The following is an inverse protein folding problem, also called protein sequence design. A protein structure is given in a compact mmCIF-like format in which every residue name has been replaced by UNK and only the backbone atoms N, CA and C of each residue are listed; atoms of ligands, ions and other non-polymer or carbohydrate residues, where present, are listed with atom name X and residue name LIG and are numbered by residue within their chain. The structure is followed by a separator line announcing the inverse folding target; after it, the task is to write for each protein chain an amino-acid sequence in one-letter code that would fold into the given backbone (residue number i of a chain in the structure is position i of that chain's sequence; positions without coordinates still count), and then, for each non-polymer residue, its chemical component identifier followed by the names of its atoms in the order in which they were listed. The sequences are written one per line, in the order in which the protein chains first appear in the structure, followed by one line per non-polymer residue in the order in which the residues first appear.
data_IF_619392794730
#
_entry.id   IF_619392794730
#
_cell.length_a   1.000
_cell.length_b   1.000
_cell.length_c   1.000
_cell.angle_alpha   90.00
_cell.angle_beta   90.00
_cell.angle_gamma   90.00
#
_symmetry.space_group_name_H-M   'P 1'
#
loop_
_entity.id
_entity.type
_entity.pdbx_description
1 polymer ?
#
# COMPACT_ATOMS: atom_id res chain seq x y z
N UNK A 1 1.68 -54.03 -19.33
CA UNK A 1 1.07 -52.84 -18.18
C UNK A 1 1.87 -51.62 -17.80
N UNK A 2 1.92 -50.78 -18.88
CA UNK A 2 1.46 -49.18 -18.63
C UNK A 2 2.29 -48.88 -17.16
N UNK A 3 3.29 -48.26 -17.30
CA UNK A 3 3.40 -47.05 -16.85
C UNK A 3 2.76 -46.51 -14.94
N UNK A 4 3.38 -46.70 -14.33
CA UNK A 4 3.82 -45.47 -12.95
C UNK A 4 4.51 -44.53 -13.68
N UNK A 5 4.43 -43.33 -14.16
CA UNK A 5 4.83 -41.94 -13.99
C UNK A 5 4.60 -41.53 -12.79
N UNK A 6 6.25 -41.19 -12.12
CA UNK A 6 6.33 -40.51 -10.62
C UNK A 6 6.08 -39.03 -11.32
N UNK A 7 4.95 -38.83 -10.74
CA UNK A 7 4.58 -37.29 -10.76
C UNK A 7 5.03 -36.66 -9.97
N UNK A 8 6.13 -36.17 -10.21
CA UNK A 8 6.76 -34.96 -9.30
C UNK A 8 6.20 -33.46 -9.63
N UNK A 9 5.71 -33.15 -9.66
CA UNK A 9 4.62 -31.94 -8.80
C UNK A 9 5.90 -30.87 -9.23
N UNK A 10 6.45 -30.56 -9.92
CA UNK A 10 7.67 -29.60 -10.11
C UNK A 10 6.95 -28.39 -9.01
N UNK A 11 7.17 -28.12 -8.11
CA UNK A 11 6.43 -26.95 -7.32
C UNK A 11 7.05 -25.91 -7.51
N UNK A 12 6.70 -24.76 -7.94
CA UNK A 12 7.66 -23.63 -8.83
C UNK A 12 8.05 -23.19 -7.61
N UNK A 13 9.56 -23.45 -7.25
CA UNK A 13 10.07 -22.77 -6.50
C UNK A 13 10.09 -21.07 -6.47
N UNK A 14 9.62 -20.54 -5.38
CA UNK A 14 9.34 -19.39 -5.58
C UNK A 14 10.98 -18.42 -5.29
N UNK A 15 10.89 -17.81 -6.10
CA UNK A 15 12.16 -17.13 -6.14
C UNK A 15 12.42 -16.30 -5.12
N UNK A 16 13.88 -16.78 -4.45
CA UNK A 16 13.96 -16.51 -3.18
C UNK A 16 15.25 -15.55 -3.28
N UNK A 17 14.93 -14.41 -2.34
CA UNK A 17 15.73 -13.09 -2.68
C UNK A 17 16.98 -13.37 -1.82
N UNK A 18 18.35 -13.42 -2.27
CA UNK A 18 19.55 -13.50 -1.77
C UNK A 18 19.53 -12.16 -0.17
N UNK A 19 19.56 -13.12 0.77
CA UNK A 19 19.22 -11.99 2.45
C UNK A 19 20.70 -10.82 2.20
N UNK A 20 20.59 -9.46 3.09
CA UNK A 20 21.50 -8.16 2.72
C UNK A 20 22.68 -9.08 3.45
N UNK A 21 22.68 -10.10 4.29
CA UNK A 21 23.47 -10.67 5.19
C UNK A 21 24.66 -11.50 4.73
N UNK A 22 24.01 -12.34 3.60
CA UNK A 22 24.72 -13.63 2.78
C UNK A 22 25.41 -12.71 1.92
N UNK A 23 24.78 -11.33 0.90
CA UNK A 23 25.49 -10.33 -0.10
C UNK A 23 26.73 -9.54 0.85
N UNK A 24 26.56 -9.29 2.00
CA UNK A 24 27.64 -8.92 2.48
C UNK A 24 28.93 -9.61 2.98
N UNK A 25 28.60 -11.33 3.41
CA UNK A 25 29.53 -12.29 3.32
C UNK A 25 29.97 -12.59 2.30
N UNK A 26 29.67 -12.74 1.29
CA UNK A 26 29.91 -13.20 0.05
C UNK A 26 31.65 -12.00 -0.45
N UNK A 27 30.69 -10.77 -0.35
CA UNK A 27 31.81 -9.71 -0.78
C UNK A 27 33.21 -9.79 0.26
N UNK A 28 32.41 -9.72 1.42
CA UNK A 28 34.31 -9.83 2.24
C UNK A 28 34.88 -10.74 2.40
N UNK A 29 34.26 -12.31 2.08
CA UNK A 29 34.83 -13.13 1.39
C UNK A 29 35.87 -13.35 -0.06
N UNK A 30 35.42 -12.70 -0.75
CA UNK A 30 35.89 -12.22 -2.32
C UNK A 30 37.21 -11.34 -2.12
N UNK A 31 36.83 -10.04 -0.78
CA UNK A 31 37.84 -8.99 -1.04
C UNK A 31 38.91 -9.74 0.14
N UNK A 32 38.67 -10.67 0.79
CA UNK A 32 39.43 -11.56 1.87
C UNK A 32 40.50 -12.57 0.94
N UNK A 33 39.95 -13.01 -0.29
CA UNK A 33 40.61 -14.24 -1.35
C UNK A 33 40.30 -13.57 -2.37
N UNK A 34 41.31 -12.34 -3.12
CA UNK A 34 41.39 -11.88 -4.37
C UNK A 34 42.22 -12.90 -5.16
N UNK A 35 42.41 -13.63 -5.21
CA UNK A 35 42.88 -15.02 -5.82
C UNK A 35 41.78 -15.62 -6.19
N UNK A 36 41.12 -15.92 -5.42
CA UNK A 36 39.72 -17.16 -5.87
C UNK A 36 38.64 -16.26 -7.65
N UNK A 37 38.60 -16.80 -8.01
CA UNK A 37 37.65 -16.65 -9.07
C UNK A 37 36.43 -17.05 -8.63
N UNK A 38 35.27 -15.60 -9.42
CA UNK A 38 33.92 -15.58 -8.50
C UNK A 38 33.18 -17.03 -8.88
N UNK A 39 33.66 -17.24 -9.75
CA UNK A 39 32.56 -19.27 -9.95
C UNK A 39 33.29 -20.06 -8.88
N UNK A 40 34.14 -19.79 -8.21
CA UNK A 40 34.23 -21.23 -7.24
C UNK A 40 34.23 -19.87 -5.93
N UNK A 41 34.19 -19.18 -5.64
CA UNK A 41 32.89 -18.48 -4.58
C UNK A 41 31.68 -18.29 -5.08
N UNK A 42 30.78 -18.48 -5.88
CA UNK A 42 29.62 -19.22 -6.11
C UNK A 42 29.31 -20.35 -5.53
N UNK A 43 30.09 -21.05 -6.14
CA UNK A 43 29.85 -22.52 -5.86
C UNK A 43 29.94 -22.80 -4.33
N UNK A 44 31.01 -22.15 -3.62
CA UNK A 44 31.35 -22.14 -1.90
C UNK A 44 29.58 -21.83 -1.38
N UNK A 45 29.33 -20.79 -1.87
CA UNK A 45 27.57 -20.38 -1.12
C UNK A 45 26.74 -20.91 -1.66
N UNK A 46 26.77 -22.02 -2.48
CA UNK A 46 25.64 -22.27 -3.27
C UNK A 46 24.85 -20.89 -4.05
N UNK A 47 25.42 -20.23 -4.23
CA UNK A 47 24.77 -19.41 -4.94
C UNK A 47 25.00 -18.98 -6.73
N UNK A 48 23.63 -18.78 -7.62
CA UNK A 48 24.54 -18.21 -9.08
C UNK A 48 25.38 -17.45 -9.19
N UNK A 49 26.54 -18.08 -10.18
CA UNK A 49 27.64 -17.10 -10.39
C UNK A 49 26.96 -15.71 -10.86
N UNK A 50 26.34 -15.47 -12.20
CA UNK A 50 26.21 -14.62 -12.78
C UNK A 50 25.56 -13.43 -11.45
N UNK A 51 24.59 -13.84 -10.49
CA UNK A 51 23.87 -13.29 -9.35
C UNK A 51 24.95 -12.40 -8.36
N UNK A 52 26.31 -13.80 -8.14
CA UNK A 52 27.50 -13.05 -7.28
C UNK A 52 28.45 -11.57 -8.31
N UNK A 53 28.33 -12.08 -9.93
CA UNK A 53 29.09 -11.07 -10.61
C UNK A 53 28.14 -9.83 -10.12
N UNK A 54 26.82 -9.71 -10.61
CA UNK A 54 26.22 -8.39 -10.40
C UNK A 54 26.27 -7.55 -8.92
N UNK A 55 26.20 -8.33 -8.52
CA UNK A 55 26.60 -8.04 -6.51
C UNK A 55 28.12 -7.40 -6.47
N UNK A 56 28.68 -8.59 -6.90
CA UNK A 56 29.90 -8.31 -6.84
C UNK A 56 30.55 -6.20 -7.52
N UNK A 57 30.28 -6.66 -8.89
CA UNK A 57 30.29 -5.44 -9.88
C UNK A 57 29.54 -4.51 -8.93
N UNK A 58 27.99 -4.77 -8.66
CA UNK A 58 27.61 -2.89 -7.68
C UNK A 58 29.01 -2.70 -6.70
N UNK A 59 29.08 -3.28 -5.80
CA UNK A 59 30.30 -2.90 -4.86
C UNK A 59 31.32 -2.30 -4.82
N UNK A 60 31.85 -3.11 -6.49
CA UNK A 60 33.00 -2.65 -7.28
C UNK A 60 32.68 -1.11 -7.17
N UNK A 61 31.52 -0.81 -8.13
CA UNK A 61 30.99 0.53 -8.63
C UNK A 61 30.73 1.92 -7.81
N UNK A 62 29.79 1.44 -6.22
CA UNK A 62 29.08 2.20 -5.96
C UNK A 62 29.35 2.08 -4.49
N UNK A 63 29.85 1.12 -3.99
CA UNK A 63 30.60 0.73 -2.37
C UNK A 63 29.33 0.30 -1.71
N UNK A 64 28.25 -0.19 -2.81
CA UNK A 64 26.63 -0.41 -2.17
C UNK A 64 26.49 -2.15 -2.45
N UNK A 65 25.80 -2.60 -1.67
CA UNK A 65 25.89 -3.89 -1.17
C UNK A 65 24.02 -4.46 -1.72
N UNK A 66 23.73 -3.13 -1.05
CA UNK A 66 22.07 -2.73 -0.91
C UNK A 66 21.81 -2.54 -2.85
N UNK A 67 20.73 -3.05 -3.13
CA UNK A 67 20.31 -2.37 -4.40
C UNK A 67 19.42 -0.94 -3.94
N UNK A 68 19.74 -0.27 -5.26
CA UNK A 68 19.12 1.06 -5.50
C UNK A 68 18.05 0.51 -5.20
N UNK A 69 16.84 1.31 -4.38
CA UNK A 69 15.18 1.38 -4.70
C UNK A 69 14.49 1.40 -6.29
N UNK A 70 14.32 0.87 -6.80
CA UNK A 70 13.55 0.51 -7.98
C UNK A 70 12.28 1.55 -8.02
N UNK A 71 12.09 2.40 -9.10
CA UNK A 71 10.97 3.53 -8.95
C UNK A 71 11.51 4.96 -8.77
N UNK A 72 10.60 6.11 -9.10
CA UNK A 72 10.99 6.99 -8.49
C UNK A 72 10.26 7.89 -7.70
N UNK A 73 9.97 8.96 -6.87
CA UNK A 73 8.81 9.63 -6.83
C UNK A 73 7.93 9.84 -7.42
N UNK A 74 6.51 9.49 -7.64
CA UNK A 74 5.81 9.85 -8.42
C UNK A 74 5.14 11.25 -8.42
N UNK A 75 5.01 12.09 -9.55
CA UNK A 75 4.96 13.30 -9.66
C UNK A 75 3.20 13.36 -9.61
N UNK A 76 2.66 13.16 -8.34
CA UNK A 76 1.81 13.37 -7.57
C UNK A 76 1.08 14.95 -7.87
N UNK A 77 -0.43 14.81 -8.67
CA UNK A 77 -0.87 15.98 -8.80
C UNK A 77 -1.27 16.52 -7.88
N UNK A 78 -1.92 16.12 -6.66
CA UNK A 78 -2.00 16.30 -5.66
C UNK A 78 -0.93 16.61 -4.65
N UNK A 79 -0.28 17.75 -4.61
CA UNK A 79 1.03 18.48 -3.37
C UNK A 79 0.06 18.73 -1.83
N UNK A 80 0.95 18.71 -1.33
CA UNK A 80 0.39 19.01 0.17
C UNK A 80 -0.63 20.19 0.30
N UNK A 81 0.02 21.52 -0.16
CA UNK A 81 -1.00 22.52 -0.22
C UNK A 81 -2.46 22.01 -0.50
N UNK A 82 -2.61 21.48 -1.42
CA UNK A 82 -4.26 21.24 -1.87
C UNK A 82 -4.78 20.18 -0.87
N UNK A 83 -4.04 19.33 -0.04
CA UNK A 83 -4.34 18.80 1.19
C UNK A 83 -5.25 19.30 1.97
N UNK A 84 -4.17 20.83 2.65
CA UNK A 84 -4.62 21.40 3.60
C UNK A 84 -5.44 22.39 3.20
N UNK A 85 -6.02 22.34 2.01
CA UNK A 85 -7.21 23.22 1.62
C UNK A 85 -8.36 22.53 1.47
N UNK A 86 -8.53 21.17 1.32
CA UNK A 86 -9.64 20.19 1.68
C UNK A 86 -9.14 19.79 3.04
N UNK A 87 -8.31 20.17 3.87
CA UNK A 87 -8.83 20.09 5.45
C UNK A 87 -9.59 21.29 5.76
N UNK A 88 -9.22 22.82 5.21
CA UNK A 88 -10.34 24.10 5.76
C UNK A 88 -11.36 23.33 4.70
N UNK A 89 -11.45 23.08 3.90
CA UNK A 89 -13.35 23.17 2.94
C UNK A 89 -13.76 22.48 4.65
N UNK A 90 -13.43 21.56 4.82
CA UNK A 90 -14.23 20.30 5.53
C UNK A 90 -14.54 20.82 6.63
N UNK A 91 -13.49 21.81 7.41
CA UNK A 91 -13.47 22.54 8.71
C UNK A 91 -14.64 23.32 8.84
N UNK A 92 -14.65 23.81 7.61
CA UNK A 92 -15.49 24.95 7.36
C UNK A 92 -17.32 24.49 7.30
N UNK A 93 -17.11 23.45 6.36
CA UNK A 93 -18.89 22.85 6.47
C UNK A 93 -18.34 21.39 6.36
N UNK A 94 -17.94 20.56 7.40
CA UNK A 94 -18.31 19.04 7.13
C UNK A 94 -19.57 18.54 6.12
N UNK A 95 -20.38 19.02 5.89
CA UNK A 95 -21.31 18.44 4.90
C UNK A 95 -21.43 18.76 3.26
N UNK A 96 -20.15 19.62 3.08
CA UNK A 96 -19.52 20.09 1.94
C UNK A 96 -19.93 18.80 0.84
N UNK A 97 -20.45 19.04 -0.13
CA UNK A 97 -20.59 17.56 -1.37
C UNK A 97 -19.46 17.73 -1.76
N UNK A 98 -18.29 16.31 -1.95
CA UNK A 98 -17.32 16.58 -2.74
C UNK A 98 -17.45 16.84 -4.05
N UNK A 99 -18.35 16.94 -4.79
CA UNK A 99 -18.33 17.84 -6.16
C UNK A 99 -18.10 18.92 -6.01
N UNK A 100 -18.35 19.95 -5.16
CA UNK A 100 -18.08 21.29 -4.41
C UNK A 100 -16.71 21.32 -4.18
N UNK A 101 -15.94 20.32 -3.31
CA UNK A 101 -14.63 20.48 -2.79
C UNK A 101 -13.86 20.47 -4.20
N UNK A 102 -14.18 19.54 -5.35
CA UNK A 102 -13.27 19.03 -6.57
C UNK A 102 -13.63 20.82 -7.13
N UNK A 103 -14.89 21.50 -7.44
CA UNK A 103 -14.62 22.75 -7.88
C UNK A 103 -14.10 23.92 -7.25
N UNK A 104 -14.62 23.95 -6.60
CA UNK A 104 -13.54 24.99 -5.54
C UNK A 104 -11.65 24.92 -5.58
N UNK A 105 -11.10 23.44 -5.45
CA UNK A 105 -9.45 23.24 -5.88
C UNK A 105 -9.19 23.86 -7.07
N UNK A 106 -10.35 23.14 -8.57
CA UNK A 106 -10.16 23.16 -9.64
C UNK A 106 -9.87 24.84 -9.78
N UNK A 107 -10.97 25.72 -9.46
CA UNK A 107 -10.88 27.13 -9.71
C UNK A 107 -9.68 27.93 -9.03
N UNK A 108 -9.75 27.61 -7.45
CA UNK A 108 -8.18 28.05 -7.10
C UNK A 108 -6.78 27.54 -7.71
N UNK A 109 -6.64 26.65 -7.75
CA UNK A 109 -5.47 25.91 -8.41
C UNK A 109 -4.95 26.35 -9.87
N UNK A 110 -6.64 26.29 -10.31
CA UNK A 110 -6.37 25.66 -12.31
C UNK A 110 -5.73 24.74 -12.34
N UNK A 111 -5.95 23.71 -11.82
CA UNK A 111 -5.74 22.20 -12.40
C UNK A 111 -6.84 21.31 -12.35
N UNK A 112 -7.53 20.34 -13.17
CA UNK A 112 -8.18 19.15 -13.23
C UNK A 112 -7.94 17.99 -12.16
N UNK A 113 -8.73 17.62 -11.13
CA UNK A 113 -8.63 16.27 -10.28
C UNK A 113 -10.43 16.04 -10.23
N UNK A 114 -10.59 14.49 -10.57
CA UNK A 114 -11.70 13.75 -10.29
C UNK A 114 -11.59 13.63 -8.84
N UNK A 115 -12.92 13.40 -8.68
CA UNK A 115 -13.74 13.62 -7.41
C UNK A 115 -12.94 12.09 -6.18
N UNK A 116 -12.66 10.86 -7.62
CA UNK A 116 -11.79 9.95 -6.92
C UNK A 116 -10.65 10.23 -6.18
N UNK A 117 -10.16 11.02 -6.98
CA UNK A 117 -8.83 11.63 -6.42
C UNK A 117 -8.40 12.29 -5.22
N UNK A 118 -9.72 13.87 -4.94
CA UNK A 118 -10.05 14.25 -3.84
C UNK A 118 -10.39 13.00 -2.97
N UNK A 119 -11.44 12.00 -3.20
CA UNK A 119 -12.08 10.90 -2.41
C UNK A 119 -10.60 10.16 -1.63
N UNK A 120 -10.27 10.02 -2.53
CA UNK A 120 -8.41 8.72 -1.96
C UNK A 120 -7.73 10.28 -0.91
N UNK A 121 -8.10 11.44 -1.43
CA UNK A 121 -6.93 12.10 -0.34
C UNK A 121 -7.43 12.30 1.06
N UNK A 122 -9.14 12.56 1.28
CA UNK A 122 -9.54 12.89 2.14
C UNK A 122 -9.48 11.45 3.28
N UNK A 123 -9.27 10.06 2.70
CA UNK A 123 -9.57 8.80 2.97
C UNK A 123 -7.49 8.54 3.71
N UNK A 124 -6.64 9.28 2.62
CA UNK A 124 -5.24 9.39 3.16
C UNK A 124 -5.21 10.84 4.45
N UNK A 125 -6.00 11.46 4.84
CA UNK A 125 -5.56 11.93 6.09
C UNK A 125 -6.43 11.57 6.97
N UNK A 126 -6.98 10.46 7.33
CA UNK A 126 -8.09 9.59 8.18
C UNK A 126 -8.87 9.95 8.60
N UNK A 127 -9.77 11.14 7.79
CA UNK A 127 -10.94 12.05 7.97
C UNK A 127 -11.77 10.76 7.52
N UNK A 128 -12.68 10.15 8.46
CA UNK A 128 -14.06 9.52 7.54
C UNK A 128 -15.36 10.50 7.71
N UNK A 129 -15.84 9.91 6.78
CA UNK A 129 -17.13 10.51 6.87
C UNK A 129 -18.10 9.87 7.72
N UNK A 130 -18.30 10.54 9.13
CA UNK A 130 -19.87 9.70 9.82
C UNK A 130 -21.10 10.18 8.63
N UNK A 131 -21.42 9.01 8.37
CA UNK A 131 -23.24 9.45 8.06
C UNK A 131 -23.72 10.01 9.12
N UNK A 132 -23.89 11.24 8.98
CA UNK A 132 -25.20 11.79 10.34
C UNK A 132 -26.37 11.48 9.72
N UNK A 133 -27.16 10.79 10.14
CA UNK A 133 -28.44 10.12 9.69
C UNK A 133 -29.20 11.57 10.21
N UNK A 134 -30.20 12.12 9.61
CA UNK A 134 -31.05 13.51 10.26
C UNK A 134 -32.57 12.20 11.24
N UNK A 135 -32.17 12.10 12.45
CA UNK A 135 -33.16 11.24 13.03
C UNK A 135 -34.24 12.50 12.97
N UNK A 136 -35.50 11.88 12.28
CA UNK A 136 -37.11 12.86 12.00
C UNK A 136 -37.39 13.26 13.64
N UNK A 137 -37.65 13.55 13.87
CA UNK A 137 -37.94 14.18 15.29
C UNK A 137 -39.37 13.73 15.74
N UNK A 138 -40.00 13.19 14.89
CA UNK A 138 -41.13 12.08 15.16
C UNK A 138 -40.63 10.60 15.93
N UNK A 139 -39.91 10.51 15.51
CA UNK A 139 -38.92 9.19 15.90
C UNK A 139 -38.90 9.22 17.44
N UNK A 140 -38.76 10.10 18.15
CA UNK A 140 -38.94 11.05 19.50
C UNK A 140 -40.00 11.04 20.16
N UNK A 141 -41.45 11.11 19.25
CA UNK A 141 -42.47 11.70 19.97
C UNK A 141 -42.96 10.43 20.73
N UNK A 142 -43.32 10.63 21.35
CA UNK A 142 -44.22 9.56 23.12
C UNK A 142 -44.77 8.91 22.49
N UNK A 143 -45.47 8.89 21.56
CA UNK A 143 -47.18 7.83 20.78
C UNK A 143 -45.64 7.34 19.75
N UNK A 144 -45.03 7.42 19.11
CA UNK A 144 -44.40 6.64 18.49
C UNK A 144 -42.80 5.72 19.07
N UNK A 145 -42.61 5.93 20.00
CA UNK A 145 -41.98 5.37 21.21
C UNK A 145 -42.77 4.65 21.83
N UNK A 146 -44.14 4.85 22.27
CA UNK A 146 -45.29 3.91 22.79
C UNK A 146 -45.27 2.78 21.82
N UNK A 147 -45.45 3.37 20.38
CA UNK A 147 -46.25 2.24 19.71
C UNK A 147 -44.88 1.21 19.23
N UNK A 148 -43.68 1.38 19.31
CA UNK A 148 -42.89 0.43 19.49
C UNK A 148 -42.88 -0.17 20.80
N UNK A 149 -42.55 0.73 21.78
CA UNK A 149 -42.47 -0.71 22.86
C UNK A 149 -44.17 -1.58 23.03
N UNK A 150 -45.05 -1.51 22.13
CA UNK A 150 -46.15 -2.37 21.78
C UNK A 150 -45.96 -3.26 20.90
N UNK A 151 -45.30 -3.24 19.72
CA UNK A 151 -44.86 -3.69 18.24
C UNK A 151 -43.77 -4.80 19.16
N UNK A 152 -42.43 -4.44 20.04
CA UNK A 152 -41.90 -5.31 20.54
C UNK A 152 -42.40 -6.23 21.58
N UNK A 153 -43.16 -5.64 22.93
CA UNK A 153 -44.20 -6.33 22.82
C UNK A 153 -44.59 -7.50 22.65
N UNK A 154 -45.55 -7.21 21.33
CA UNK A 154 -46.23 -8.32 20.64
C UNK A 154 -45.70 -9.33 20.29
N UNK A 155 -44.76 -9.12 19.60
CA UNK A 155 -43.42 -9.91 18.46
C UNK A 155 -42.77 -10.39 19.66
N UNK A 156 -42.36 -10.71 20.79
CA UNK A 156 -41.81 -11.50 22.11
C UNK A 156 -42.79 -12.16 22.57
N UNK A 157 -44.22 -11.99 22.43
CA UNK A 157 -45.26 -12.62 22.60
C UNK A 157 -45.71 -14.17 22.04
N UNK A 158 -45.20 -13.55 21.03
CA UNK A 158 -45.11 -14.81 19.47
C UNK A 158 -44.23 -15.94 20.11
#
# INVERSE_FOLDING_TARGET
MKDKISSDVRRRRKYAKISLDMKQKVVDYIEQNPQLPIAEVARHFSLNERTLRKIYSRYQRDGRIVEKIRGGARNNKVKQIHKDRICLYLEKDPNIPLRQVVQNLNNEFKFQISQKTVSRVIKSLNITYALIRPIPISRNNPEDIQARFLYAQKYFER
#
